data_IF_540983153171
#
_entry.id   IF_540983153171
#
_cell.length_a   1.000
_cell.length_b   1.000
_cell.length_c   1.000
_cell.angle_alpha   90.00
_cell.angle_beta   90.00
_cell.angle_gamma   90.00
#
_symmetry.space_group_name_H-M   'P 1'
#
loop_
_entity.id
_entity.type
_entity.pdbx_description
1 polymer ?
#
# COMPACT_ATOMS: atom_id res chain seq x y z
N UNK A 1 18.15 -8.08 -10.85
CA UNK A 1 18.14 -6.81 -11.38
C UNK A 1 17.16 -6.12 -12.32
N UNK A 2 16.54 -5.00 -11.66
CA UNK A 2 15.32 -4.63 -12.76
C UNK A 2 15.52 -4.31 -14.50
N UNK A 3 15.05 -5.48 -15.02
CA UNK A 3 15.92 -5.36 -15.99
C UNK A 3 14.99 -4.37 -17.55
N UNK A 4 13.97 -4.01 -16.90
CA UNK A 4 12.69 -3.35 -17.80
C UNK A 4 11.84 -2.10 -17.11
N UNK A 5 12.37 -0.87 -17.20
CA UNK A 5 11.48 -0.17 -16.48
C UNK A 5 10.23 0.21 -17.00
N UNK A 6 10.13 -0.04 -18.29
CA UNK A 6 8.58 0.71 -19.25
C UNK A 6 7.51 -0.03 -18.52
N UNK A 7 7.31 -1.23 -17.43
CA UNK A 7 6.40 -2.10 -17.18
C UNK A 7 6.22 -1.39 -15.85
N UNK A 8 4.67 -1.15 -15.64
CA UNK A 8 4.36 -0.22 -14.39
C UNK A 8 4.89 -1.47 -13.14
N UNK A 9 5.08 -0.51 -12.26
CA UNK A 9 5.19 -1.59 -10.50
C UNK A 9 3.56 -0.51 -10.05
N UNK A 10 2.94 -1.87 -9.71
CA UNK A 10 1.34 -1.47 -9.05
C UNK A 10 1.35 -2.02 -7.27
N UNK A 11 1.28 -0.90 -6.49
CA UNK A 11 1.23 -1.59 -5.10
C UNK A 11 -0.12 -0.92 -4.52
N UNK A 12 -0.62 -1.70 -3.84
CA UNK A 12 -1.92 -1.75 -3.33
C UNK A 12 -2.35 -1.72 -2.06
N UNK A 13 -2.95 -0.56 -1.08
CA UNK A 13 -2.76 -0.52 0.20
C UNK A 13 -3.94 -1.73 1.16
N UNK A 14 -4.03 -2.29 1.81
CA UNK A 14 -5.62 -2.61 2.15
C UNK A 14 -4.95 -2.41 4.19
N UNK A 15 -6.67 -2.12 4.95
CA UNK A 15 -6.10 -1.66 6.52
C UNK A 15 -5.37 -0.77 7.07
N UNK A 16 -4.92 -0.46 7.78
CA UNK A 16 -5.11 0.98 8.20
C UNK A 16 -4.19 1.86 7.24
N UNK A 17 -4.32 3.19 7.45
CA UNK A 17 -3.66 4.09 6.30
C UNK A 17 -2.29 3.91 6.86
N UNK A 18 -1.17 4.83 6.19
CA UNK A 18 0.18 4.80 6.06
C UNK A 18 0.23 6.20 5.08
N UNK A 19 1.61 7.13 5.93
CA UNK A 19 2.19 7.79 5.10
C UNK A 19 3.48 7.30 4.28
N UNK A 20 3.22 7.73 2.82
CA UNK A 20 4.32 7.09 1.73
C UNK A 20 5.06 8.13 1.33
N UNK A 21 6.26 8.33 1.74
CA UNK A 21 7.12 9.12 1.15
C UNK A 21 7.64 9.15 0.03
N UNK A 22 8.11 9.85 -1.19
CA UNK A 22 8.23 9.64 -2.50
C UNK A 22 9.05 10.79 -2.54
N UNK A 23 10.80 10.68 -2.42
CA UNK A 23 11.87 12.12 -3.24
C UNK A 23 12.13 11.81 -4.48
N UNK A 24 13.22 11.99 -4.84
CA UNK A 24 14.17 12.16 -5.96
C UNK A 24 15.16 10.70 -5.75
N UNK A 25 16.16 10.94 -6.73
CA UNK A 25 17.26 9.80 -6.92
C UNK A 25 18.36 10.43 -6.48
N UNK A 26 18.19 11.24 -5.39
CA UNK A 26 19.29 11.17 -4.62
C UNK A 26 18.95 11.28 -2.56
N UNK A 27 19.29 10.69 -1.82
CA UNK A 27 18.85 11.04 -0.39
C UNK A 27 18.46 12.60 -0.09
N UNK A 28 19.28 13.37 -0.80
CA UNK A 28 18.65 15.24 -0.60
C UNK A 28 17.89 15.95 -1.17
N UNK A 29 17.21 15.24 -2.16
CA UNK A 29 16.09 15.22 -2.63
C UNK A 29 14.57 15.54 -2.11
N UNK A 30 13.94 16.63 -2.57
CA UNK A 30 12.88 17.23 -1.37
C UNK A 30 12.00 15.60 -1.19
N UNK A 31 11.44 15.76 -0.13
CA UNK A 31 10.48 14.53 -0.19
C UNK A 31 9.16 15.06 -0.66
N UNK A 32 8.03 14.14 -0.93
CA UNK A 32 6.78 14.78 -0.80
C UNK A 32 5.50 13.36 0.40
N UNK A 33 5.54 14.07 1.06
CA UNK A 33 4.36 12.56 1.86
C UNK A 33 2.77 12.77 1.33
N UNK A 34 2.61 11.20 0.89
CA UNK A 34 1.27 10.82 0.54
C UNK A 34 0.55 10.30 1.54
N UNK A 35 -0.55 10.21 1.55
CA UNK A 35 -1.55 9.58 2.62
C UNK A 35 -1.77 8.11 1.43
N UNK A 36 -1.73 6.74 2.04
CA UNK A 36 -2.17 5.70 1.46
C UNK A 36 -3.31 5.00 2.58
N UNK A 37 -4.66 5.65 2.19
CA UNK A 37 -5.58 4.28 2.79
C UNK A 37 -6.01 3.45 2.42
N UNK A 38 -6.87 2.70 2.82
CA UNK A 38 -7.41 1.24 2.33
C UNK A 38 -8.26 1.36 1.50
N UNK A 39 -8.16 0.81 0.27
CA UNK A 39 -8.16 0.59 -1.61
C UNK A 39 -7.13 1.36 -2.22
N UNK A 40 -6.43 2.40 -1.65
CA UNK A 40 -5.70 3.15 -2.52
C UNK A 40 -4.62 2.26 -3.10
N UNK A 41 -4.39 2.67 -4.93
CA UNK A 41 -3.08 1.89 -5.40
C UNK A 41 -2.62 3.12 -5.68
N UNK A 42 -1.16 3.05 -5.52
CA UNK A 42 -0.15 3.64 -5.98
C UNK A 42 0.62 2.88 -7.39
N UNK A 43 0.91 3.62 -8.35
CA UNK A 43 1.45 3.28 -9.77
C UNK A 43 2.72 3.56 -9.88
N UNK A 44 3.70 2.50 -10.05
CA UNK A 44 5.19 3.73 -10.15
C UNK A 44 5.50 3.32 -11.82
N UNK A 45 6.29 3.96 -12.24
CA UNK A 45 6.40 3.83 -13.86
C UNK A 45 7.83 4.21 -14.73
N UNK A 46 8.32 3.96 -15.40
CA UNK A 46 9.86 4.60 -15.53
C UNK A 46 10.76 4.96 -14.27
N UNK A 47 10.85 6.23 -14.65
CA UNK A 47 11.78 6.65 -13.73
C UNK A 47 11.58 6.94 -12.36
N UNK A 48 10.34 7.09 -11.96
CA UNK A 48 9.13 7.05 -10.63
C UNK A 48 10.00 5.47 -10.07
N UNK A 49 10.31 4.52 -10.71
CA UNK A 49 10.98 3.09 -9.80
C UNK A 49 12.31 3.42 -9.49
N UNK A 50 12.89 4.27 -9.85
CA UNK A 50 14.30 4.82 -9.38
C UNK A 50 14.50 5.76 -7.75
N UNK A 51 13.06 6.22 -7.50
CA UNK A 51 12.84 7.31 -6.48
C UNK A 51 13.55 6.67 -5.26
N UNK A 52 13.97 7.06 -3.97
CA UNK A 52 13.52 6.73 -2.78
C UNK A 52 12.39 7.11 -2.28
N UNK A 53 12.11 5.95 -1.70
CA UNK A 53 10.52 5.84 -0.93
C UNK A 53 10.53 5.33 0.55
N UNK A 54 9.72 5.51 1.56
CA UNK A 54 9.57 5.42 2.33
C UNK A 54 8.10 5.18 3.30
N UNK A 55 7.83 4.16 3.72
CA UNK A 55 7.13 4.19 4.99
C UNK A 55 7.10 4.25 6.10
N UNK A 56 7.17 5.70 7.05
CA UNK A 56 7.72 5.80 8.31
C UNK A 56 6.96 5.84 9.01
N UNK A 57 4.94 5.59 8.63
CA UNK A 57 4.93 5.26 9.62
C UNK A 57 3.49 4.47 9.41
N UNK A 58 2.54 4.23 10.39
CA UNK A 58 1.28 3.84 9.70
C UNK A 58 0.32 3.63 11.06
N UNK A 59 -0.93 4.39 10.64
CA UNK A 59 -1.89 5.18 11.57
C UNK A 59 -3.02 4.60 11.25
N UNK A 60 -3.63 4.70 12.85
CA UNK A 60 -4.77 4.01 13.03
C UNK A 60 -5.80 4.56 12.36
N UNK A 61 -7.07 4.37 11.46
CA UNK A 61 -7.37 5.50 10.62
C UNK A 61 -9.16 4.73 10.25
N UNK A 62 -9.28 3.42 10.36
CA UNK A 62 -10.13 2.92 10.00
C UNK A 62 -10.53 1.44 10.93
N UNK A 63 -11.69 1.78 11.41
CA UNK A 63 -12.93 0.56 12.31
C UNK A 63 -13.02 -0.57 11.25
N UNK A 64 -12.68 -1.77 10.96
CA UNK A 64 -13.10 -3.02 10.10
C UNK A 64 -14.12 -3.80 11.19
N UNK A 65 -15.54 -3.59 11.33
CA UNK A 65 -16.18 -4.70 11.94
C UNK A 65 -17.34 -5.71 10.58
N UNK A 66 -16.77 -6.18 9.82
CA UNK A 66 -17.20 -7.36 9.49
C UNK A 66 -18.63 -6.85 8.66
N UNK A 67 -19.47 -5.71 8.75
CA UNK A 67 -20.50 -5.41 8.03
C UNK A 67 -20.17 -4.95 6.16
N UNK A 68 -18.95 -4.92 5.90
CA UNK A 68 -18.83 -4.55 4.71
C UNK A 68 -18.56 -6.17 3.72
N UNK A 69 -17.67 -6.87 4.55
CA UNK A 69 -17.69 -8.00 4.23
C UNK A 69 -18.75 -8.93 3.14
N UNK A 70 -18.66 -8.81 1.61
CA UNK A 70 -19.39 -9.20 0.36
C UNK A 70 -19.81 -10.93 0.95
N UNK A 71 -20.93 -10.97 1.00
CA UNK A 71 -21.28 -12.78 1.59
C UNK A 71 -21.10 -13.26 2.54
N UNK A 72 -20.70 -12.14 3.78
CA UNK A 72 -20.97 -12.73 4.69
C UNK A 72 -21.49 -11.72 5.97
N UNK A 73 -22.61 -11.91 7.59
CA UNK A 73 -22.77 -11.41 8.06
C UNK A 73 -21.25 -10.99 9.03
N UNK A 74 -21.21 -9.77 9.49
CA UNK A 74 -20.49 -9.75 10.59
C UNK A 74 -20.13 -10.48 11.35
N UNK A 75 -20.62 -11.34 12.14
CA UNK A 75 -21.00 -12.31 12.99
C UNK A 75 -20.03 -13.56 12.30
N UNK A 76 -19.97 -13.16 11.17
CA UNK A 76 -19.27 -14.57 10.02
C UNK A 76 -18.36 -14.74 9.54
N UNK A 77 -17.63 -13.34 9.99
CA UNK A 77 -16.11 -12.78 9.86
C UNK A 77 -15.69 -13.61 10.71
N UNK A 78 -14.46 -13.79 10.50
CA UNK A 78 -13.46 -14.77 11.99
C UNK A 78 -13.05 -13.40 12.56
N UNK A 79 -12.79 -13.11 13.73
CA UNK A 79 -12.50 -12.48 14.59
C UNK A 79 -10.66 -12.07 14.29
N UNK A 80 -10.25 -13.40 13.88
CA UNK A 80 -8.57 -12.95 14.17
C UNK A 80 -8.22 -12.11 12.49
N UNK A 81 -9.68 -12.48 11.73
CA UNK A 81 -8.98 -11.35 10.88
C UNK A 81 -9.46 -10.23 11.05
N UNK A 82 -10.66 -9.93 11.24
CA UNK A 82 -11.02 -8.74 12.49
C UNK A 82 -9.62 -7.61 12.88
N UNK A 83 -9.61 -8.73 14.04
CA UNK A 83 -8.26 -8.46 14.69
C UNK A 83 -6.77 -8.07 13.96
N UNK A 84 -6.70 -8.61 13.05
CA UNK A 84 -5.64 -8.15 12.23
C UNK A 84 -5.63 -6.83 11.07
N UNK A 85 -7.29 -7.09 10.86
CA UNK A 85 -7.35 -5.93 9.83
C UNK A 85 -7.89 -4.34 10.78
N UNK A 86 -7.96 -4.28 11.83
CA UNK A 86 -7.96 -3.05 12.89
C UNK A 86 -6.28 -2.54 13.49
N UNK A 87 -5.66 -3.93 13.40
CA UNK A 87 -4.30 -3.50 14.02
C UNK A 87 -3.16 -3.38 12.76
N UNK A 88 -3.35 -3.99 11.46
CA UNK A 88 -2.58 -3.80 10.38
C UNK A 88 -2.83 -3.42 9.09
N UNK A 89 -1.78 -2.90 8.83
CA UNK A 89 -1.74 -2.73 6.90
C UNK A 89 -0.94 -3.67 5.85
N UNK A 90 -1.69 -4.33 5.03
CA UNK A 90 -1.51 -5.09 4.25
C UNK A 90 -0.68 -3.75 2.57
N UNK A 91 0.54 -4.79 2.27
CA UNK A 91 0.77 -3.63 1.01
C UNK A 91 1.19 -5.12 -0.41
N UNK A 92 0.39 -4.95 -1.48
CA UNK A 92 0.54 -6.03 -2.66
C UNK A 92 1.26 -5.15 -3.38
N UNK A 93 2.60 -5.59 -3.44
CA UNK A 93 3.10 -5.36 -5.14
C UNK A 93 2.88 -6.17 -6.03
N UNK A 94 2.77 -5.54 -6.99
CA UNK A 94 2.78 -6.89 -8.40
C UNK A 94 3.68 -5.78 -9.70
N UNK A 95 4.83 -6.85 -10.51
CA UNK A 95 5.24 -6.43 -11.04
C UNK A 95 5.05 -7.17 -12.20
N UNK A 96 5.37 -7.10 -13.63
CA UNK A 96 5.45 -8.02 -14.66
C UNK A 96 7.04 -7.98 -15.14
N UNK A 97 7.69 -9.65 -15.05
CA UNK A 97 9.22 -9.80 -15.37
C UNK A 97 9.83 -10.34 -16.70
N UNK A 98 8.56 -10.88 -17.22
CA UNK A 98 8.54 -11.50 -18.67
C UNK A 98 7.55 -10.91 -19.41
N UNK A 99 7.94 -11.60 -20.91
CA UNK A 99 6.42 -11.14 -21.67
C UNK A 99 5.88 -12.49 -21.76
#
# INVERSE_FOLDING_TARGET
SERDLSRALVSVSFGQSAVYLTGGTSLDDPILPIWLHSGDVLVMHADQRLVYHAVPCIVPTRKFDGATCQGKTAEEVDKELLDYANTSRVNITIRQVNE
#
